data_IF_550270838145
#
_entry.id   IF_550270838145
#
_cell.length_a   1.000
_cell.length_b   1.000
_cell.length_c   1.000
_cell.angle_alpha   90.00
_cell.angle_beta   90.00
_cell.angle_gamma   90.00
#
_symmetry.space_group_name_H-M   'P 1'
#
loop_
_entity.id
_entity.type
_entity.pdbx_description
1 polymer ?
#
# COMPACT_ATOMS: atom_id res chain seq x y z
N UNK A 1 1.39 -6.62 -34.57
CA UNK A 1 2.71 -6.03 -33.73
C UNK A 1 2.92 -7.44 -32.54
N UNK A 2 3.85 -7.81 -32.36
CA UNK A 2 4.14 -8.97 -31.53
C UNK A 2 4.27 -8.29 -30.52
N UNK A 3 4.15 -8.34 -29.34
CA UNK A 3 3.97 -7.49 -27.99
C UNK A 3 5.51 -7.77 -27.28
N UNK A 4 6.54 -8.69 -27.87
CA UNK A 4 7.70 -9.09 -27.81
C UNK A 4 8.98 -8.77 -28.97
N UNK A 5 8.75 -8.02 -29.80
CA UNK A 5 9.95 -7.44 -30.38
C UNK A 5 10.55 -6.42 -29.39
N UNK A 6 11.93 -6.26 -29.19
CA UNK A 6 12.75 -5.56 -28.21
C UNK A 6 13.63 -4.59 -29.69
N UNK A 7 14.38 -3.43 -29.81
CA UNK A 7 15.21 -3.26 -30.56
C UNK A 7 16.03 -2.17 -29.20
N UNK A 8 17.44 -3.16 -29.28
CA UNK A 8 18.43 -2.56 -28.27
C UNK A 8 18.52 -1.15 -28.55
N UNK A 9 18.93 -0.33 -27.55
CA UNK A 9 19.45 1.18 -27.61
C UNK A 9 21.04 0.79 -26.62
N UNK A 10 21.55 1.22 -26.73
CA UNK A 10 22.87 1.65 -25.79
C UNK A 10 22.21 1.87 -24.39
N UNK A 11 23.10 1.22 -23.44
CA UNK A 11 22.50 1.55 -22.12
C UNK A 11 23.14 3.32 -21.61
N UNK A 12 21.76 3.58 -21.31
CA UNK A 12 22.21 4.88 -20.43
C UNK A 12 22.35 4.28 -19.17
N UNK A 13 23.32 5.15 -18.71
CA UNK A 13 24.14 4.88 -17.24
C UNK A 13 22.80 6.08 -16.42
N UNK A 14 21.70 5.46 -16.10
CA UNK A 14 20.92 6.23 -14.88
C UNK A 14 21.34 6.58 -13.42
N UNK A 15 22.21 7.38 -12.79
CA UNK A 15 22.33 8.40 -11.96
C UNK A 15 21.28 7.66 -10.91
N UNK A 16 21.06 7.15 -9.86
CA UNK A 16 19.90 7.25 -9.00
C UNK A 16 20.72 8.12 -7.72
N UNK A 17 20.10 9.16 -7.40
CA UNK A 17 20.37 10.07 -6.35
C UNK A 17 19.91 8.94 -4.80
N UNK A 18 20.85 9.38 -4.39
CA UNK A 18 21.00 8.56 -3.03
C UNK A 18 20.59 9.54 -1.89
N UNK A 19 19.56 9.68 -1.40
CA UNK A 19 19.67 10.31 -0.10
C UNK A 19 20.36 10.17 1.18
N UNK A 20 21.01 11.34 1.71
CA UNK A 20 21.42 10.51 2.99
C UNK A 20 20.63 10.83 3.87
N UNK A 21 21.01 9.79 5.68
CA UNK A 21 19.92 9.53 6.61
C UNK A 21 19.16 10.48 7.01
N UNK A 22 18.06 10.46 6.86
CA UNK A 22 16.98 11.83 7.00
C UNK A 22 15.32 11.57 7.31
N UNK A 23 15.23 12.92 7.50
CA UNK A 23 13.18 12.45 7.08
C UNK A 23 13.13 13.41 6.27
N UNK A 24 12.07 12.88 5.27
CA UNK A 24 11.54 13.50 3.50
C UNK A 24 10.52 13.58 3.43
N UNK A 25 9.72 14.46 2.79
CA UNK A 25 8.55 14.73 2.26
C UNK A 25 8.41 13.57 1.46
N UNK A 26 7.45 12.89 0.77
CA UNK A 26 7.62 11.86 -0.24
C UNK A 26 5.77 12.07 -0.71
N UNK A 27 5.66 11.98 -2.05
CA UNK A 27 4.42 11.42 -2.57
C UNK A 27 4.20 10.15 -2.99
N UNK A 28 3.02 9.63 -3.49
CA UNK A 28 2.54 8.42 -3.90
C UNK A 28 2.26 7.84 -5.18
N UNK A 29 4.01 7.59 -5.81
CA UNK A 29 3.77 7.51 -7.58
C UNK A 29 2.58 6.45 -7.73
N UNK A 30 2.98 5.44 -7.04
CA UNK A 30 2.03 3.92 -7.53
C UNK A 30 1.94 3.36 -6.06
N UNK A 31 0.35 3.12 -5.85
CA UNK A 31 -0.09 1.74 -5.00
C UNK A 31 -0.86 0.60 -5.42
N UNK A 32 0.11 -0.18 -6.21
CA UNK A 32 -0.65 -1.66 -6.14
C UNK A 32 -1.89 -2.20 -5.45
N UNK A 33 -2.58 -2.96 -6.60
CA UNK A 33 -3.51 -3.92 -5.76
C UNK A 33 -2.56 -4.79 -5.04
N UNK A 34 -3.66 -5.60 -4.02
CA UNK A 34 -3.09 -6.63 -3.02
C UNK A 34 -2.17 -7.12 -3.50
N UNK A 35 -0.98 -7.97 -3.42
CA UNK A 35 -0.26 -8.69 -4.14
C UNK A 35 0.73 -10.25 -3.03
N UNK A 36 0.94 -11.21 -3.69
CA UNK A 36 1.90 -12.17 -2.32
C UNK A 36 3.45 -11.68 -2.77
N UNK A 37 3.86 -11.48 -1.48
CA UNK A 37 5.54 -11.59 -1.55
C UNK A 37 6.28 -12.76 -1.97
N UNK A 38 7.26 -12.88 -1.74
CA UNK A 38 8.21 -13.95 -2.34
C UNK A 38 8.17 -15.29 -0.74
N UNK A 39 7.45 -14.44 0.43
CA UNK A 39 7.76 -15.20 1.57
C UNK A 39 5.89 -16.42 1.39
N UNK A 40 5.57 -15.58 0.72
CA UNK A 40 3.62 -15.71 0.48
C UNK A 40 2.94 -15.24 1.69
N UNK A 41 3.41 -14.09 2.20
CA UNK A 41 2.92 -13.06 2.83
C UNK A 41 1.63 -12.05 1.90
N UNK A 42 0.82 -11.65 2.11
CA UNK A 42 -0.31 -10.63 1.39
C UNK A 42 0.57 -9.25 1.46
N UNK A 43 0.56 -8.34 0.30
CA UNK A 43 1.54 -6.66 1.05
C UNK A 43 0.47 -6.24 -0.34
N UNK A 44 1.27 -4.66 0.12
CA UNK A 44 0.42 -3.89 -0.57
C UNK A 44 1.72 -3.37 -1.03
N UNK A 45 2.52 -3.19 -3.16
CA UNK A 45 3.59 -2.63 -3.04
C UNK A 45 2.88 -1.20 -3.53
N UNK A 46 4.12 -0.61 -2.67
CA UNK A 46 4.36 1.21 -3.14
C UNK A 46 5.63 1.33 -3.21
N UNK A 47 5.45 2.56 -4.54
CA UNK A 47 6.59 3.48 -4.94
C UNK A 47 6.44 4.93 -4.58
N UNK A 48 7.14 5.43 -3.95
CA UNK A 48 7.25 6.46 -3.42
C UNK A 48 8.60 7.12 -3.79
N UNK A 49 8.07 8.58 -4.41
CA UNK A 49 8.60 9.93 -4.65
C UNK A 49 9.66 10.76 -3.48
N UNK A 50 10.78 10.80 -3.18
CA UNK A 50 10.99 11.66 -2.24
C UNK A 50 12.13 12.74 -3.28
N UNK A 51 11.74 14.09 -2.14
CA UNK A 51 12.61 15.25 -2.81
C UNK A 51 13.19 16.05 -1.65
N UNK A 52 14.01 15.97 -1.93
CA UNK A 52 15.00 17.22 -1.06
C UNK A 52 15.74 18.12 -2.11
N UNK A 53 15.11 19.98 -1.85
CA UNK A 53 15.47 20.49 -2.45
C UNK A 53 15.33 20.80 -4.26
N UNK A 54 16.33 20.10 -5.45
CA UNK A 54 16.04 20.45 -6.70
C UNK A 54 16.27 18.53 -6.80
N UNK A 55 16.35 18.06 -6.02
CA UNK A 55 16.87 16.25 -6.47
C UNK A 55 15.78 15.80 -5.57
N UNK A 56 15.38 14.16 -6.71
CA UNK A 56 14.13 13.35 -6.25
C UNK A 56 14.82 11.98 -6.22
N UNK A 57 14.06 11.05 -5.29
CA UNK A 57 14.78 9.54 -5.15
C UNK A 57 13.71 9.19 -5.04
N UNK A 58 13.20 7.55 -6.43
CA UNK A 58 12.68 6.73 -5.96
C UNK A 58 12.61 5.63 -5.02
N UNK A 59 11.80 5.56 -3.85
CA UNK A 59 12.03 4.22 -2.54
C UNK A 59 10.82 3.53 -2.96
N UNK A 60 10.91 2.34 -3.14
CA UNK A 60 10.43 0.70 -3.05
C UNK A 60 9.75 0.52 -1.97
N UNK A 61 8.68 0.34 -1.21
CA UNK A 61 8.47 0.13 0.26
C UNK A 61 7.07 -1.06 0.07
N UNK A 62 7.20 -2.51 0.61
CA UNK A 62 6.17 -3.25 0.82
C UNK A 62 5.51 -3.38 1.98
N UNK A 63 4.11 -3.08 1.97
CA UNK A 63 3.13 -2.82 2.80
C UNK A 63 2.49 -4.36 3.42
N UNK A 64 3.49 -5.47 4.13
CA UNK A 64 3.25 -6.96 4.21
C UNK A 64 2.57 -7.17 5.53
N UNK A 65 1.05 -7.15 5.22
CA UNK A 65 0.16 -8.16 6.54
C UNK A 65 0.94 -9.30 7.06
N UNK A 66 1.58 -8.58 8.00
CA UNK A 66 2.18 -10.31 9.03
C UNK A 66 1.67 -9.15 10.24
N UNK A 67 2.18 -9.78 11.40
CA UNK A 67 2.19 -9.03 12.82
C UNK A 67 3.59 -8.42 13.31
N UNK A 68 4.31 -8.77 12.57
CA UNK A 68 5.56 -8.44 12.92
C UNK A 68 6.02 -6.59 11.76
N UNK A 69 5.26 -6.70 10.73
CA UNK A 69 5.03 -5.80 10.10
C UNK A 69 3.98 -4.40 10.37
N UNK A 70 2.64 -5.33 10.72
CA UNK A 70 2.00 -4.10 10.89
C UNK A 70 1.59 -2.99 11.17
N UNK A 71 3.23 -2.73 12.04
CA UNK A 71 3.03 -1.12 12.63
C UNK A 71 3.35 -0.40 11.09
N UNK A 72 4.07 -0.72 10.31
CA UNK A 72 4.50 0.28 9.43
C UNK A 72 3.19 -0.22 8.36
N UNK A 73 2.33 -1.00 8.28
CA UNK A 73 1.37 -0.46 7.59
C UNK A 73 -0.01 0.92 8.85
N UNK A 74 0.10 0.91 9.73
CA UNK A 74 -0.30 1.78 10.72
C UNK A 74 0.30 3.07 10.68
N UNK A 75 1.55 3.19 10.65
CA UNK A 75 2.42 4.42 10.40
C UNK A 75 2.12 5.39 9.17
N UNK A 76 1.94 4.10 8.24
CA UNK A 76 1.53 4.93 6.67
C UNK A 76 0.65 5.72 6.95
N UNK A 77 -1.00 4.60 7.21
CA UNK A 77 -1.97 5.19 7.33
C UNK A 77 -2.40 6.25 7.86
N UNK A 78 -1.78 6.38 9.29
CA UNK A 78 -1.81 7.43 10.16
C UNK A 78 -1.18 8.55 9.44
N UNK A 79 -0.29 8.62 8.56
CA UNK A 79 1.05 9.35 8.14
C UNK A 79 -0.12 10.04 6.75
N UNK A 80 -1.07 9.21 6.34
CA UNK A 80 -1.94 9.16 5.54
C UNK A 80 -3.13 10.17 5.20
N UNK A 81 -3.82 8.85 5.92
CA UNK A 81 -5.07 9.13 6.52
C UNK A 81 -4.96 10.33 7.41
N UNK A 82 -4.09 10.32 8.56
CA UNK A 82 -4.17 11.56 9.57
C UNK A 82 -4.75 10.54 10.70
N UNK A 83 -5.72 10.93 11.42
CA UNK A 83 -6.51 9.85 13.19
C UNK A 83 -7.72 8.92 12.08
N UNK A 84 -6.86 7.12 12.81
CA UNK A 84 -8.06 6.71 12.31
C UNK A 84 -8.44 5.90 13.36
N UNK A 85 -9.93 5.75 13.88
CA UNK A 85 -10.36 4.97 14.62
C UNK A 85 -10.02 3.69 14.99
N UNK A 86 -9.16 2.98 16.20
CA UNK A 86 -8.91 2.00 16.72
C UNK A 86 -10.01 0.58 16.33
N UNK A 87 -9.86 -0.31 15.83
CA UNK A 87 -10.78 -1.41 15.52
C UNK A 87 -11.43 -0.90 13.84
N UNK A 88 -11.14 -0.25 13.48
CA UNK A 88 -11.48 0.67 11.88
C UNK A 88 -11.22 -1.01 11.10
N UNK A 89 -12.31 -1.76 10.09
CA UNK A 89 -11.81 -1.97 8.86
C UNK A 89 -11.54 -1.65 7.65
N UNK A 90 -10.00 -1.85 7.10
CA UNK A 90 -9.90 -1.14 6.20
C UNK A 90 -9.47 -1.90 4.88
N UNK A 91 -10.57 -1.40 3.73
CA UNK A 91 -10.27 -2.74 2.63
C UNK A 91 -9.68 -2.28 1.31
N UNK A 92 -8.29 -3.00 1.57
CA UNK A 92 -7.47 -2.51 0.83
C UNK A 92 -7.21 -3.46 -1.09
N UNK A 93 -8.69 -4.06 -1.06
CA UNK A 93 -9.09 -4.06 -2.92
C UNK A 93 -9.92 -3.63 -3.13
N UNK A 94 -10.69 -2.55 -2.03
CA UNK A 94 -11.30 -1.07 -2.93
C UNK A 94 -10.25 -0.57 -3.69
N UNK A 95 -10.71 -0.53 -4.97
CA UNK A 95 -9.69 0.75 -5.98
C UNK A 95 -10.14 1.65 -5.34
N UNK A 96 -11.54 2.12 -5.51
CA UNK A 96 -11.42 3.76 -4.96
C UNK A 96 -11.01 4.20 -3.65
N UNK A 97 -10.66 3.56 -3.28
CA UNK A 97 -9.54 3.74 -1.55
C UNK A 97 -8.26 3.77 -2.63
N UNK A 98 -7.76 2.83 -2.58
CA UNK A 98 -6.39 2.59 -3.57
C UNK A 98 -5.85 3.98 -4.26
N UNK A 99 -7.22 4.46 -4.60
CA UNK A 99 -6.92 5.70 -6.00
C UNK A 99 -6.75 7.23 -4.82
N UNK A 100 -7.85 6.92 -4.08
CA UNK A 100 -8.05 8.36 -3.06
C UNK A 100 -6.96 8.18 -1.99
N UNK A 101 -5.82 6.83 -2.18
CA UNK A 101 -4.42 6.96 -1.02
C UNK A 101 -3.55 7.87 -1.94
N UNK A 102 -3.00 6.67 -3.33
CA UNK A 102 -2.37 7.80 -4.36
C UNK A 102 -2.30 9.13 -4.36
N UNK A 103 -3.40 9.97 -4.18
CA UNK A 103 -3.41 11.45 -4.06
C UNK A 103 -2.76 12.04 -2.82
N UNK A 104 -2.46 11.16 -1.74
CA UNK A 104 -1.63 11.63 -0.43
C UNK A 104 -0.32 12.17 -0.83
N UNK A 105 -0.32 12.52 0.55
CA UNK A 105 1.25 12.79 0.62
C UNK A 105 1.78 12.59 1.72
N UNK A 106 3.50 12.33 2.24
CA UNK A 106 3.80 12.30 4.06
C UNK A 106 4.98 12.90 4.18
N UNK A 107 5.49 12.13 5.32
CA UNK A 107 6.81 12.56 5.61
C UNK A 107 7.44 10.91 5.99
N UNK A 108 8.68 10.74 5.67
CA UNK A 108 9.36 9.69 6.09
C UNK A 108 10.84 9.63 6.21
N UNK A 109 10.82 8.83 7.68
CA UNK A 109 12.62 8.72 7.98
C UNK A 109 12.96 7.81 7.05
N UNK A 110 14.30 8.22 6.45
CA UNK A 110 14.93 7.43 5.09
C UNK A 110 16.30 7.01 5.92
N UNK A 111 16.80 5.78 5.13
CA UNK A 111 18.27 5.14 6.03
C UNK A 111 19.20 4.93 4.32
N UNK A 112 20.06 5.21 4.31
CA UNK A 112 20.76 4.21 3.00
C UNK A 112 21.74 3.39 3.41
N UNK A 113 21.11 1.73 3.14
CA UNK A 113 21.36 0.74 3.14
C UNK A 113 22.23 0.22 1.91
N UNK A 114 23.43 -0.35 2.27
CA UNK A 114 24.05 -1.30 1.23
C UNK A 114 23.25 -2.74 0.63
N UNK A 115 23.29 -2.42 -0.70
CA UNK A 115 22.50 -3.79 -1.14
C UNK A 115 23.34 -5.29 -1.13
N UNK A 116 23.17 -6.11 -0.32
CA UNK A 116 23.77 -7.54 -0.59
C UNK A 116 24.13 -7.82 -2.06
N UNK A 117 25.60 -7.86 -2.09
CA UNK A 117 26.18 -8.32 -3.42
C UNK A 117 26.11 -7.65 -4.66
N UNK A 118 25.71 -6.33 -3.91
CA UNK A 118 26.02 -4.83 -4.89
C UNK A 118 26.91 -3.82 -4.50
N UNK A 119 27.74 -3.21 -5.64
CA UNK A 119 28.41 -2.07 -5.01
C UNK A 119 27.52 -1.03 -4.92
N UNK A 120 26.20 -0.74 -4.94
CA UNK A 120 25.40 0.66 -4.61
C UNK A 120 25.10 0.28 -3.29
N UNK A 121 24.26 1.83 -2.96
CA UNK A 121 23.40 2.30 -1.75
C UNK A 121 22.11 2.50 -2.10
N UNK A 122 21.27 2.00 -1.18
CA UNK A 122 19.40 2.00 -1.52
C UNK A 122 19.25 2.89 -0.77
N UNK A 123 18.47 4.22 -1.05
CA UNK A 123 17.24 3.94 0.76
C UNK A 123 15.85 3.07 0.72
N UNK A 124 16.16 3.68 1.80
CA UNK A 124 14.50 2.24 2.84
C UNK A 124 14.02 3.31 3.85
N UNK A 125 12.33 3.12 3.48
CA UNK A 125 11.76 3.91 4.67
C UNK A 125 12.04 3.23 5.91
N UNK A 126 12.34 3.91 7.28
CA UNK A 126 12.84 3.06 8.27
C UNK A 126 11.28 3.45 8.86
N UNK A 127 10.93 4.44 8.64
CA UNK A 127 9.09 4.72 9.83
C UNK A 127 8.35 6.12 8.99
N UNK A 128 7.34 5.62 8.77
CA UNK A 128 6.54 6.89 8.76
C UNK A 128 5.76 8.03 9.66
N UNK A 129 6.60 9.46 9.23
CA UNK A 129 6.19 10.33 10.44
C UNK A 129 5.10 11.00 10.05
N UNK A 130 4.36 10.58 11.38
CA UNK A 130 3.10 11.08 11.51
C UNK A 130 3.11 11.93 12.73
N UNK A 131 3.32 13.30 12.71
CA UNK A 131 2.97 14.03 14.30
C UNK A 131 1.66 14.14 14.85
N UNK A 132 1.56 14.26 15.89
CA UNK A 132 -0.34 14.14 16.85
C UNK A 132 -1.02 14.98 15.97
N UNK A 133 -1.37 14.87 14.88
CA UNK A 133 -2.25 15.67 14.30
C UNK A 133 -3.75 15.31 14.67
N UNK A 134 -4.00 16.05 15.80
CA UNK A 134 -5.09 15.61 16.55
C UNK A 134 -6.38 16.94 15.55
N UNK A 135 -6.87 16.35 14.72
CA UNK A 135 -7.34 17.38 13.25
C UNK A 135 -8.81 17.28 14.09
N UNK A 136 -8.88 18.65 15.03
CA UNK A 136 -10.25 19.33 15.18
C UNK A 136 -10.99 19.75 13.93
N UNK A 137 -11.73 19.86 13.67
CA UNK A 137 -12.45 20.39 12.84
C UNK A 137 -12.45 19.94 11.00
N UNK A 138 -11.73 18.48 10.23
CA UNK A 138 -12.19 18.50 9.10
C UNK A 138 -12.91 17.32 9.22
N UNK A 139 -14.24 16.69 9.21
CA UNK A 139 -14.31 16.07 8.50
C UNK A 139 -14.58 15.30 7.57
N UNK A 140 -13.25 14.25 7.01
CA UNK A 140 -13.01 13.98 6.02
C UNK A 140 -14.04 12.72 5.85
N UNK A 141 -14.70 12.94 4.74
CA UNK A 141 -15.83 12.05 4.50
C UNK A 141 -15.15 11.58 3.39
N UNK A 142 -15.26 10.02 3.65
CA UNK A 142 -14.42 8.88 3.21
C UNK A 142 -15.86 8.46 2.21
N UNK A 143 -15.97 7.82 1.08
CA UNK A 143 -16.99 7.50 0.83
C UNK A 143 -17.47 6.25 1.48
N UNK A 144 -19.13 6.48 1.24
CA UNK A 144 -19.96 5.14 1.81
C UNK A 144 -19.24 3.65 1.20
N UNK A 145 -18.71 2.96 2.31
CA UNK A 145 -18.68 1.67 1.78
C UNK A 145 -19.78 1.02 1.72
N UNK A 146 -20.15 0.62 0.42
CA UNK A 146 -21.59 0.21 -0.59
C UNK A 146 -21.21 -1.24 0.25
N UNK A 147 -22.51 -1.14 1.37
CA UNK A 147 -23.18 -2.10 1.85
C UNK A 147 -23.52 -3.16 1.07
N UNK A 148 -22.62 -4.58 1.43
CA UNK A 148 -23.44 -5.60 1.08
C UNK A 148 -24.18 -6.03 1.18
N UNK A 149 -25.35 -6.11 0.24
CA UNK A 149 -26.77 -6.51 1.11
C UNK A 149 -26.43 -8.18 2.08
N UNK A 150 -27.52 -8.26 3.00
CA UNK A 150 -27.38 -9.25 3.88
C UNK A 150 -27.94 -10.25 2.93
N UNK A 151 -27.54 -11.73 3.26
CA UNK A 151 -27.24 -12.95 2.60
C UNK A 151 -28.54 -13.60 3.26
N UNK A 152 -29.72 -13.34 2.50
CA UNK A 152 -30.76 -14.10 2.98
C UNK A 152 -30.87 -16.01 3.31
N UNK A 153 -31.29 -15.94 4.55
CA UNK A 153 -31.08 -17.67 4.63
C UNK A 153 -31.86 -18.50 4.07
N UNK A 154 -30.97 -19.56 3.28
CA UNK A 154 -32.18 -20.28 2.30
C UNK A 154 -33.07 -21.27 3.55
N UNK A 155 -34.02 -21.34 3.19
CA UNK A 155 -35.27 -22.05 3.57
C UNK A 155 -34.82 -23.64 3.27
N UNK A 156 -34.44 -24.68 3.99
CA UNK A 156 -34.55 -25.83 3.51
C UNK A 156 -35.61 -26.56 3.14
N UNK A 157 -36.00 -26.87 1.66
CA UNK A 157 -36.84 -27.59 1.82
C UNK A 157 -37.07 -28.77 2.40
N UNK A 158 -37.83 -29.24 2.89
CA UNK A 158 -38.49 -30.40 3.61
C UNK A 158 -38.88 -31.30 2.52
N UNK A 159 -38.32 -32.59 1.64
CA UNK A 159 -38.52 -32.90 0.93
C UNK A 159 -39.18 -34.48 1.37
N UNK A 160 -40.69 -34.17 1.68
CA UNK A 160 -41.51 -35.52 2.22
C UNK A 160 -41.15 -36.52 1.20
N UNK A 161 -40.61 -37.49 1.38
CA UNK A 161 -40.32 -38.67 0.79
C UNK A 161 -41.29 -39.92 1.38
N UNK A 162 -42.18 -40.26 0.65
CA UNK A 162 -43.38 -41.26 1.23
C UNK A 162 -43.84 -41.33 0.32
N UNK A 163 -43.64 -42.16 -0.58
CA UNK A 163 -44.64 -42.74 -2.13
C UNK A 163 -43.62 -44.26 -2.26
N UNK A 164 -43.64 -44.79 -1.25
CA UNK A 164 -42.65 -46.46 -2.19
C UNK A 164 -44.05 -47.28 -2.11
N UNK A 165 -44.27 -47.35 -3.39
CA UNK A 165 -45.66 -48.79 -3.67
C UNK A 165 -44.60 -49.74 -3.84
N UNK A 166 -45.61 -50.96 -2.73
CA UNK A 166 -45.69 -52.64 -2.96
C UNK A 166 -45.33 -53.11 -4.26
#
# INVERSE_FOLDING_TARGET
MNLNDYTFEEPVEKEFSVFEDGEYPFTILEINALTTSTTGNPMIPLKLEFTDEDEKTTVYENLVFTDKAKYKIDQFLKCVCGTLKPGRKINFEDPDFLRWLQVRTGRAKLTSEKVKGKDYRRNKVVSFVYESTSIEGTSVRTPAAKASPPSTPVEAEVIDDDDIPF
#
